data_IF_753900864750
#
_entry.id   IF_753900864750
#
_cell.length_a   1.000
_cell.length_b   1.000
_cell.length_c   1.000
_cell.angle_alpha   90.00
_cell.angle_beta   90.00
_cell.angle_gamma   90.00
#
_symmetry.space_group_name_H-M   'P 1'
#
loop_
_entity.id
_entity.type
_entity.pdbx_description
1 polymer ?
#
# COMPACT_ATOMS: atom_id res chain seq x y z
N UNK A 1 -0.48 -20.68 -0.90
CA UNK A 1 -0.95 -19.83 0.23
C UNK A 1 -1.12 -18.20 -0.85
N UNK A 2 -1.74 -17.22 -0.69
CA UNK A 2 -2.02 -16.36 -1.31
C UNK A 2 -2.09 -14.87 -0.45
N UNK A 3 -1.94 -13.57 -0.83
CA UNK A 3 -1.24 -12.43 -0.08
C UNK A 3 -2.87 -12.32 0.93
N UNK A 4 -3.96 -12.53 0.08
CA UNK A 4 -5.07 -12.49 0.87
C UNK A 4 -4.98 -13.12 2.42
N UNK A 5 -4.60 -14.77 2.18
CA UNK A 5 -4.83 -15.34 3.31
C UNK A 5 -3.88 -15.16 4.19
N UNK A 6 -2.39 -14.47 3.94
CA UNK A 6 -1.56 -14.52 5.38
C UNK A 6 -2.45 -13.28 6.12
N UNK A 7 -1.49 -13.67 7.69
CA UNK A 7 -1.88 -13.44 8.92
C UNK A 7 -1.92 -12.01 9.38
N UNK A 8 -0.52 -11.20 8.41
CA UNK A 8 -0.41 -9.78 8.35
C UNK A 8 0.29 -9.38 7.03
N UNK A 9 -0.01 -8.00 6.34
CA UNK A 9 0.78 -7.91 5.41
C UNK A 9 1.55 -6.43 5.85
N UNK A 10 2.86 -6.49 5.57
CA UNK A 10 3.70 -5.18 5.84
C UNK A 10 4.30 -4.72 4.25
N UNK A 11 4.03 -3.80 3.89
CA UNK A 11 4.50 -2.94 3.00
C UNK A 11 5.96 -1.98 3.46
N UNK A 12 6.70 -1.83 2.33
CA UNK A 12 7.98 -1.26 2.90
C UNK A 12 7.33 -0.43 1.77
N UNK A 13 7.95 0.54 1.23
CA UNK A 13 7.71 1.92 0.32
C UNK A 13 8.88 3.04 0.37
N UNK A 14 9.75 2.80 -0.37
CA UNK A 14 10.84 3.71 -0.63
C UNK A 14 11.22 4.24 -1.81
N UNK A 15 11.70 5.93 -1.86
CA UNK A 15 11.63 6.88 -2.60
C UNK A 15 10.74 7.43 -3.35
N UNK A 16 10.37 8.81 -4.24
CA UNK A 16 9.51 9.01 -4.62
C UNK A 16 8.91 9.07 -5.82
N UNK A 17 9.32 8.20 -6.33
CA UNK A 17 8.82 7.16 -7.52
C UNK A 17 7.95 6.29 -6.82
N UNK A 18 7.32 6.34 -5.39
CA UNK A 18 6.33 5.30 -4.73
C UNK A 18 5.65 5.98 -4.39
N UNK A 19 5.59 7.25 -4.30
CA UNK A 19 4.70 8.40 -3.59
C UNK A 19 3.12 8.18 -4.09
N UNK A 20 2.67 7.93 -5.44
CA UNK A 20 1.02 8.15 -5.88
C UNK A 20 0.67 6.47 -5.61
N UNK A 21 1.89 5.68 -5.52
CA UNK A 21 1.35 4.02 -4.99
C UNK A 21 1.19 4.19 -3.76
N UNK A 22 1.42 5.08 -3.00
CA UNK A 22 1.60 5.00 -1.38
C UNK A 22 0.61 5.64 -1.34
N UNK A 23 -0.32 6.79 -2.10
CA UNK A 23 -1.32 7.79 -2.00
C UNK A 23 -2.29 6.47 -1.95
N UNK A 24 -2.50 5.99 -3.55
CA UNK A 24 -3.53 5.19 -3.54
C UNK A 24 -3.56 3.54 -2.82
N UNK A 25 -2.54 3.31 -2.16
CA UNK A 25 -2.66 2.05 -0.89
C UNK A 25 -3.07 3.15 0.18
N UNK A 26 -2.85 4.22 0.36
CA UNK A 26 -3.77 4.61 1.68
C UNK A 26 -5.31 5.25 2.02
N UNK A 27 -5.56 6.09 0.54
CA UNK A 27 -6.50 6.79 0.59
C UNK A 27 -7.51 6.71 -1.05
N UNK A 28 -7.07 6.14 -1.90
CA UNK A 28 -7.22 5.69 -3.13
C UNK A 28 -8.43 4.61 -3.03
N UNK A 29 -9.47 4.40 -4.10
CA UNK A 29 -10.47 3.62 -4.17
C UNK A 29 -9.78 2.40 -4.49
N UNK A 30 -10.72 1.17 -3.93
CA UNK A 30 -10.38 -0.07 -4.76
C UNK A 30 -10.09 -0.08 -6.50
N UNK A 31 -9.13 -0.31 -6.67
CA UNK A 31 -8.85 -0.10 -8.26
C UNK A 31 -8.07 -0.77 -8.79
N UNK A 32 -8.41 -1.76 -9.65
CA UNK A 32 -7.41 -3.17 -10.66
C UNK A 32 -6.11 -2.40 -11.06
N UNK A 33 -6.15 -1.45 -11.56
CA UNK A 33 -5.17 -0.69 -12.08
C UNK A 33 -4.11 -0.36 -11.04
N UNK A 34 -4.49 -0.24 -9.81
CA UNK A 34 -3.85 -0.20 -8.63
C UNK A 34 -3.99 -1.37 -7.71
N UNK A 35 -3.06 -2.15 -7.88
CA UNK A 35 -3.23 -3.70 -7.01
C UNK A 35 -3.08 -3.58 -5.35
N UNK A 36 -2.42 -2.70 -4.84
CA UNK A 36 -2.00 -2.06 -3.46
C UNK A 36 -3.42 -2.09 -3.03
N UNK A 37 -4.25 -1.00 -3.48
CA UNK A 37 -5.80 -0.80 -3.50
C UNK A 37 -6.41 -2.26 -2.45
N UNK A 38 -6.07 -3.39 -3.45
CA UNK A 38 -6.87 -4.54 -2.78
C UNK A 38 -6.15 -4.99 -1.55
N UNK A 39 -5.34 -4.36 -0.40
CA UNK A 39 -4.91 -4.76 1.10
C UNK A 39 -6.07 -4.10 1.63
N UNK A 40 -7.18 -3.23 1.49
CA UNK A 40 -7.60 -2.36 2.28
C UNK A 40 -8.60 -3.67 2.84
N UNK A 41 -8.88 -4.67 2.04
CA UNK A 41 -10.06 -5.68 2.35
C UNK A 41 -8.92 -6.81 3.81
N UNK A 42 -7.90 -6.49 4.02
CA UNK A 42 -7.12 -7.51 4.39
C UNK A 42 -7.23 -6.49 6.48
N UNK A 43 -7.41 -7.55 6.73
CA UNK A 43 -7.61 -7.00 9.06
C UNK A 43 -6.17 -6.01 9.32
N UNK A 44 -5.10 -6.99 8.73
CA UNK A 44 -3.63 -6.57 8.94
C UNK A 44 -2.89 -5.78 8.26
N UNK A 45 -3.01 -4.55 8.11
CA UNK A 45 -1.88 -4.07 6.88
C UNK A 45 -1.47 -3.42 7.56
N UNK A 46 0.02 -2.82 7.43
CA UNK A 46 0.95 -1.51 8.12
C UNK A 46 2.40 -1.54 6.94
N UNK A 47 2.27 -0.23 6.92
CA UNK A 47 2.60 0.37 5.73
C UNK A 47 3.96 1.12 5.94
N UNK A 48 5.47 1.19 5.65
CA UNK A 48 6.57 1.75 6.13
C UNK A 48 7.15 2.32 4.97
N UNK A 49 6.94 4.10 5.35
CA UNK A 49 7.53 4.28 3.89
C UNK A 49 8.38 5.56 4.12
N UNK A 50 9.53 6.09 3.55
CA UNK A 50 10.62 7.02 3.58
C UNK A 50 9.66 8.33 3.73
N UNK A 51 10.29 9.29 3.96
CA UNK A 51 9.71 10.58 3.33
C UNK A 51 9.64 10.89 1.70
N UNK A 52 10.92 10.77 1.11
CA UNK A 52 10.28 10.67 -0.27
C UNK A 52 9.04 10.38 -0.63
N UNK A 53 8.83 8.55 -0.17
CA UNK A 53 7.93 8.27 -0.94
C UNK A 53 6.46 8.62 -0.20
N UNK A 54 6.54 9.20 1.32
CA UNK A 54 5.09 9.57 1.71
C UNK A 54 5.20 11.05 1.09
N UNK A 55 5.64 11.31 -0.27
CA UNK A 55 5.64 12.83 -0.29
C UNK A 55 4.37 13.26 -1.04
N UNK A 56 3.28 12.50 -1.43
CA UNK A 56 1.92 12.38 -1.65
C UNK A 56 0.71 12.47 -0.98
N UNK A 57 0.97 11.89 0.14
CA UNK A 57 0.30 11.55 1.23
C UNK A 57 -0.97 12.66 1.65
#
# INVERSE_FOLDING_TARGET
GTIRGARAIRVIATGARKATAVRMLVHGPQNPDWPCSFLHAHADVEVFMDAPAAAAL
#
